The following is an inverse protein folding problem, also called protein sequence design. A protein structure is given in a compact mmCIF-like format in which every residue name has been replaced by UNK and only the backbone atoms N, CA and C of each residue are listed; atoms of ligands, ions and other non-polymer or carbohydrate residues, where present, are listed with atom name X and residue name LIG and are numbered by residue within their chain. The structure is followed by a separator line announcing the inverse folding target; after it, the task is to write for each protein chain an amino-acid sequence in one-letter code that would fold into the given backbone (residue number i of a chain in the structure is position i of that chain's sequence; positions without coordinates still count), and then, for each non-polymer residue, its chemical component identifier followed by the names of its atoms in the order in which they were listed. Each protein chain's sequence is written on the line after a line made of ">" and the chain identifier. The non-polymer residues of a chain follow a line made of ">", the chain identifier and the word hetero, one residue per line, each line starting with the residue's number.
data_IF_862017593090
#
_entry.id   IF_862017593090
#
_cell.length_a   1.000
_cell.length_b   1.000
_cell.length_c   1.000
_cell.angle_alpha   90.00
_cell.angle_beta   90.00
_cell.angle_gamma   90.00
#
_symmetry.space_group_name_H-M   'P 1'
#
loop_
_entity.id
_entity.type
_entity.pdbx_description
1 polymer ?
#
# COMPACT_ATOMS: atom_id res chain seq x y z
N UNK A 1 -16.57 -19.39 22.03
CA UNK A 1 -16.43 -19.86 20.88
C UNK A 1 -14.91 -19.19 20.54
N UNK A 2 -14.46 -20.30 19.92
CA UNK A 2 -13.17 -20.51 19.52
C UNK A 2 -13.18 -19.48 18.14
N UNK A 3 -12.65 -18.24 18.15
CA UNK A 3 -12.63 -17.12 16.48
C UNK A 3 -11.19 -18.09 16.12
N UNK A 4 -10.89 -18.88 15.51
CA UNK A 4 -9.84 -19.56 14.42
C UNK A 4 -9.63 -18.14 14.11
N UNK A 5 -8.43 -17.63 14.23
CA UNK A 5 -8.16 -15.79 13.47
C UNK A 5 -7.14 -16.45 12.61
N UNK A 6 -8.11 -17.16 11.13
CA UNK A 6 -7.25 -17.36 9.64
C UNK A 6 -7.22 -16.08 9.53
N UNK A 7 -6.05 -16.07 9.28
CA UNK A 7 -4.47 -14.80 8.29
C UNK A 7 -5.40 -13.46 8.32
N UNK A 8 -6.52 -13.19 8.93
CA UNK A 8 -6.85 -11.45 8.19
C UNK A 8 -6.69 -11.16 9.74
N UNK A 9 -5.70 -10.70 10.12
CA UNK A 9 -5.43 -9.49 11.66
C UNK A 9 -6.05 -8.04 11.10
N UNK A 10 -6.95 -7.52 11.85
CA UNK A 10 -7.60 -6.08 11.99
C UNK A 10 -6.30 -5.51 11.50
N UNK A 11 -6.36 -4.45 10.79
CA UNK A 11 -5.29 -3.30 10.41
C UNK A 11 -4.69 -2.71 11.72
N UNK A 12 -5.25 -2.83 12.61
CA UNK A 12 -4.93 -2.12 14.21
C UNK A 12 -4.15 -3.01 15.14
N UNK A 13 -4.03 -4.08 14.84
CA UNK A 13 -3.44 -5.41 15.08
C UNK A 13 -1.99 -5.48 15.04
N UNK A 14 -1.11 -4.80 13.85
CA UNK A 14 -0.63 -5.10 13.16
C UNK A 14 0.97 -3.41 13.74
N UNK A 15 2.24 -4.42 13.96
CA UNK A 15 3.14 -3.11 14.76
C UNK A 15 3.02 -1.90 13.54
N UNK A 16 2.85 -0.89 13.74
CA UNK A 16 2.98 0.24 12.92
C UNK A 16 3.54 0.29 11.80
N UNK A 17 5.07 -0.31 11.72
CA UNK A 17 6.03 -0.69 10.62
C UNK A 17 5.45 -1.44 9.27
N UNK A 18 4.61 -2.31 9.67
CA UNK A 18 3.97 -3.51 8.77
C UNK A 18 2.37 -2.73 7.74
N UNK A 19 2.15 -1.51 8.14
CA UNK A 19 0.67 -0.64 8.14
C UNK A 19 1.08 0.33 6.67
N UNK A 20 2.46 0.26 6.36
CA UNK A 20 2.45 0.11 4.22
C UNK A 20 2.47 -0.53 3.77
N UNK A 21 2.78 -2.10 4.16
CA UNK A 21 2.23 -3.15 3.69
C UNK A 21 1.02 -3.22 3.08
N UNK A 22 0.04 -3.26 4.28
CA UNK A 22 -1.66 -3.44 4.11
C UNK A 22 -2.00 -2.41 2.97
N UNK A 23 -1.62 -1.13 3.17
CA UNK A 23 -1.74 -0.14 2.61
C UNK A 23 -1.33 0.05 0.49
N UNK A 24 -0.27 -1.18 0.79
CA UNK A 24 0.26 -1.50 -0.51
C UNK A 24 -0.12 -2.92 -1.36
N UNK A 25 -1.02 -3.81 -0.57
CA UNK A 25 -1.42 -5.01 -1.22
C UNK A 25 -2.58 -4.39 -1.94
N UNK A 26 -2.52 -4.80 -3.02
CA UNK A 26 -3.46 -5.00 -3.65
C UNK A 26 -5.14 -5.88 -3.90
N UNK A 27 -4.56 -6.91 -2.75
CA UNK A 27 -5.59 -8.12 -2.44
C UNK A 27 -6.57 -7.11 -1.30
N UNK A 28 -6.56 -6.57 -0.61
CA UNK A 28 -6.99 -5.31 0.37
C UNK A 28 -7.78 -4.98 -0.47
N UNK A 29 -7.18 -4.11 -1.48
CA UNK A 29 -8.62 -3.35 -2.28
C UNK A 29 -9.48 -3.85 -2.98
N UNK A 30 -8.82 -5.45 -3.59
CA UNK A 30 -9.99 -5.88 -4.66
C UNK A 30 -11.01 -6.54 -3.33
N UNK A 31 -10.74 -7.18 -2.11
CA UNK A 31 -11.81 -7.88 -1.45
C UNK A 31 -12.63 -6.87 -0.94
N UNK A 32 -11.95 -5.48 -0.63
CA UNK A 32 -12.79 -4.65 -0.21
C UNK A 32 -13.48 -4.03 -1.34
N UNK A 33 -13.58 -3.99 -2.24
CA UNK A 33 -14.31 -3.82 -3.79
C UNK A 33 -15.45 -4.73 -4.10
N UNK A 34 -15.28 -6.07 -3.87
CA UNK A 34 -15.92 -7.22 -4.13
C UNK A 34 -16.44 -6.96 -3.07
N UNK A 35 -16.39 -7.12 -1.65
CA UNK A 35 -17.32 -7.68 -0.66
C UNK A 35 -17.64 -6.18 -0.58
N UNK A 36 -17.97 -4.98 -0.34
CA UNK A 36 -18.63 -4.18 -0.70
C UNK A 36 -19.56 -4.12 -1.90
N UNK A 37 -19.24 -4.22 -3.04
CA UNK A 37 -20.20 -4.48 -3.92
C UNK A 37 -21.23 -5.59 -3.80
N UNK A 38 -21.03 -6.64 -3.78
CA UNK A 38 -21.33 -7.93 -3.35
C UNK A 38 -22.51 -7.97 -1.98
N UNK A 39 -22.17 -7.64 -1.56
CA UNK A 39 -23.02 -7.43 0.34
C UNK A 39 -24.13 -6.15 0.21
N UNK A 40 -23.48 -5.53 -0.56
CA UNK A 40 -25.03 -3.71 -0.55
C UNK A 40 -26.36 -4.20 -0.08
N UNK A 41 -26.58 -3.36 0.84
CA UNK A 41 -27.89 -3.14 0.92
C UNK A 41 -28.87 -4.57 1.19
N UNK A 42 -28.17 -5.42 1.41
CA UNK A 42 -28.59 -7.20 2.09
C UNK A 42 -29.00 -7.31 3.52
N UNK A 43 -30.21 -7.50 3.85
CA UNK A 43 -30.86 -7.71 5.35
C UNK A 43 -30.08 -8.57 5.81
N UNK A 44 -29.58 -8.68 6.96
CA UNK A 44 -29.14 -9.86 7.57
C UNK A 44 -30.45 -10.66 8.21
N UNK A 45 -29.88 -11.98 8.22
CA UNK A 45 -30.96 -12.68 8.79
C UNK A 45 -29.83 -13.80 10.26
N UNK A 46 -30.16 -13.00 11.49
CA UNK A 46 -29.09 -13.75 11.87
C UNK A 46 -29.51 -15.23 12.73
N UNK A 47 -28.23 -15.82 12.92
CA UNK A 47 -27.95 -17.38 13.29
C UNK A 47 -28.27 -17.15 14.74
N UNK A 48 -29.38 -18.19 15.51
CA UNK A 48 -29.63 -18.67 16.81
C UNK A 48 -28.10 -18.60 17.20
N UNK A 49 -26.44 -18.14 17.17
CA UNK A 49 -25.26 -18.43 17.44
C UNK A 49 -25.44 -16.53 17.77
N UNK A 50 -25.77 -15.94 16.51
CA UNK A 50 -26.05 -14.10 16.53
C UNK A 50 -26.69 -13.48 17.75
N UNK A 51 -27.90 -13.95 17.82
CA UNK A 51 -28.92 -13.64 18.62
C UNK A 51 -28.57 -13.67 20.27
N UNK A 52 -28.64 -12.14 20.54
CA UNK A 52 -28.83 -12.43 21.87
C UNK A 52 -29.66 -12.33 22.98
N UNK A 53 -29.97 -13.75 23.66
CA UNK A 53 -31.29 -13.89 24.47
C UNK A 53 -31.46 -13.29 25.82
N UNK A 54 -31.88 -12.21 26.30
CA UNK A 54 -32.17 -11.74 27.22
C UNK A 54 -33.73 -11.85 27.89
N UNK A 55 -33.89 -11.70 29.08
CA UNK A 55 -35.21 -11.54 29.75
C UNK A 55 -35.04 -9.87 30.53
N UNK A 56 -35.80 -9.28 30.15
CA UNK A 56 -36.29 -7.42 30.95
C UNK A 56 -36.66 -8.28 31.97
N UNK A 57 -35.68 -7.25 33.39
CA UNK A 57 -36.55 -6.71 34.58
C UNK A 57 -37.73 -5.68 34.54
N UNK A 58 -38.18 -6.11 35.19
CA UNK A 58 -40.46 -6.10 35.23
C UNK A 58 -40.93 -6.25 34.52
N UNK A 59 -41.27 -7.31 34.32
CA UNK A 59 -42.02 -7.90 32.92
C UNK A 59 -42.83 -6.88 31.84
N UNK A 60 -41.94 -5.41 31.82
CA UNK A 60 -41.99 -4.96 30.43
C UNK A 60 -42.07 -6.03 28.99
N UNK A 61 -42.30 -5.62 28.20
CA UNK A 61 -42.53 -6.27 26.72
C UNK A 61 -40.71 -5.98 25.84
N UNK A 62 -40.42 -6.49 25.62
CA UNK A 62 -39.38 -6.59 24.98
C UNK A 62 -39.09 -5.02 24.06
N UNK A 63 -40.00 -4.96 23.22
CA UNK A 63 -39.66 -3.67 22.49
C UNK A 63 -39.81 -2.35 23.14
N UNK A 64 -40.25 -2.39 24.63
CA UNK A 64 -40.69 -1.44 25.33
C UNK A 64 -39.33 -0.82 25.94
N UNK A 65 -38.74 -2.41 26.29
CA UNK A 65 -37.13 -2.34 26.92
C UNK A 65 -36.38 -1.86 26.02
N UNK A 66 -36.43 -2.25 24.89
CA UNK A 66 -35.28 -2.24 24.12
C UNK A 66 -35.26 -0.38 23.40
N UNK A 67 -36.60 0.30 23.38
CA UNK A 67 -36.96 1.49 22.55
C UNK A 67 -36.17 2.14 22.62
N UNK A 68 -35.67 3.03 23.86
CA UNK A 68 -34.58 4.23 24.27
C UNK A 68 -32.90 3.57 23.10
N UNK A 69 -32.96 2.25 23.75
CA UNK A 69 -31.52 1.38 23.23
C UNK A 69 -31.83 1.13 21.30
N UNK A 70 -32.59 1.14 20.99
CA UNK A 70 -32.52 0.97 19.54
C UNK A 70 -32.81 2.48 18.99
N UNK A 71 -33.29 3.60 19.90
CA UNK A 71 -33.40 5.02 19.22
C UNK A 71 -31.88 5.34 19.47
N UNK A 72 -30.61 4.71 20.03
CA UNK A 72 -29.47 4.92 19.85
C UNK A 72 -28.62 4.42 19.44
N UNK A 73 -28.72 3.60 19.00
CA UNK A 73 -27.87 2.15 18.80
C UNK A 73 -27.91 2.23 17.60
N UNK A 74 -26.86 1.66 16.55
CA UNK A 74 -26.85 1.75 15.62
C UNK A 74 -28.22 0.52 14.81
N UNK A 75 -28.68 0.50 13.53
CA UNK A 75 -29.72 -0.09 12.94
C UNK A 75 -29.33 -1.79 13.32
N UNK A 76 -30.50 -1.97 13.82
CA UNK A 76 -30.63 -3.66 14.61
C UNK A 76 -32.43 -4.16 14.77
N UNK A 77 -32.28 -4.97 14.91
CA UNK A 77 -33.78 -5.54 14.63
C UNK A 77 -33.82 -6.83 15.84
N UNK A 78 -35.01 -6.67 16.19
CA UNK A 78 -35.62 -7.23 17.30
C UNK A 78 -36.80 -8.17 16.76
N UNK A 79 -36.69 -9.83 17.03
CA UNK A 79 -37.34 -10.36 16.60
C UNK A 79 -39.16 -11.14 16.82
N UNK A 80 -38.94 -10.77 18.46
CA UNK A 80 -40.27 -10.83 19.08
C UNK A 80 -40.30 -9.67 20.32
N UNK A 81 -40.91 -8.37 19.39
CA UNK A 81 -40.86 -6.81 20.19
C UNK A 81 -42.31 -7.08 21.65
N UNK A 82 -43.58 -8.22 21.36
CA UNK A 82 -44.11 -8.34 21.93
C UNK A 82 -44.08 -9.02 23.43
N UNK A 83 -42.90 -10.12 23.25
CA UNK A 83 -42.72 -11.08 24.33
C UNK A 83 -42.39 -10.55 25.60
N UNK A 84 -42.25 -10.88 26.51
CA UNK A 84 -41.84 -10.83 28.40
C UNK A 84 -41.11 -11.71 28.78
N UNK A 85 -40.43 -12.32 28.08
CA UNK A 85 -39.54 -13.23 28.44
C UNK A 85 -39.05 -14.09 27.33
N UNK A 86 -37.39 -14.00 27.29
CA UNK A 86 -37.17 -14.90 26.20
C UNK A 86 -36.71 -14.12 24.67
N UNK A 87 -36.01 -12.16 24.85
CA UNK A 87 -36.23 -11.27 24.00
C UNK A 87 -35.05 -11.77 23.29
N UNK A 88 -35.56 -11.63 21.96
CA UNK A 88 -34.79 -12.31 20.41
C UNK A 88 -33.55 -10.86 20.09
N UNK A 89 -32.71 -10.51 20.47
CA UNK A 89 -31.91 -9.62 19.62
C UNK A 89 -30.81 -9.72 18.47
N UNK A 90 -30.87 -9.26 17.57
CA UNK A 90 -29.93 -8.89 16.35
C UNK A 90 -29.07 -7.53 16.08
N UNK A 91 -28.06 -7.37 16.82
CA UNK A 91 -27.33 -6.24 16.71
C UNK A 91 -26.65 -5.66 15.48
N UNK A 92 -27.40 -6.25 14.30
CA UNK A 92 -27.10 -6.12 13.05
C UNK A 92 -28.35 -6.27 11.93
N UNK A 93 -28.82 -5.01 11.20
CA UNK A 93 -29.94 -5.27 10.18
C UNK A 93 -29.37 -5.27 9.28
N UNK A 94 -28.19 -4.86 8.80
CA UNK A 94 -27.96 -4.62 6.90
C UNK A 94 -26.41 -5.28 7.02
N UNK A 95 -26.24 -5.36 6.26
CA UNK A 95 -24.59 -5.87 5.44
C UNK A 95 -23.63 -4.77 6.06
N UNK A 96 -24.65 -3.33 5.53
CA UNK A 96 -23.20 -2.45 5.43
C UNK A 96 -22.62 -1.73 6.71
N UNK A 97 -23.76 -1.99 7.94
CA UNK A 97 -23.05 -2.15 9.45
C UNK A 97 -21.85 -2.88 10.15
N UNK A 98 -21.98 -4.00 9.56
CA UNK A 98 -20.88 -5.14 9.23
C UNK A 98 -19.89 -5.11 8.68
N UNK A 99 -20.01 -4.82 7.33
CA UNK A 99 -18.78 -4.62 6.58
C UNK A 99 -18.02 -3.02 7.36
N UNK A 100 -18.69 -2.18 7.66
CA UNK A 100 -18.80 -0.67 8.38
C UNK A 100 -17.43 -1.01 9.27
N UNK A 101 -17.75 -1.75 10.18
CA UNK A 101 -16.61 -2.44 11.09
C UNK A 101 -15.38 -2.83 10.38
N UNK A 102 -15.14 -3.38 9.61
CA UNK A 102 -13.46 -3.56 8.62
C UNK A 102 -13.17 -2.55 8.03
N UNK A 103 -13.78 -0.95 8.15
CA UNK A 103 -13.15 -0.07 7.62
C UNK A 103 -13.53 -0.64 5.92
N UNK A 104 -14.69 -1.05 5.50
CA UNK A 104 -15.51 -1.62 4.19
C UNK A 104 -16.86 -0.08 4.14
N UNK A 105 -16.47 0.90 3.33
CA UNK A 105 -17.39 1.38 3.20
C UNK A 105 -18.02 1.87 2.33
N UNK A 106 -19.49 1.29 1.64
CA UNK A 106 -19.74 1.73 0.16
C UNK A 106 -19.34 2.58 -0.84
N UNK A 107 -18.76 3.94 -0.35
CA UNK A 107 -18.50 4.88 -0.57
C UNK A 107 -16.77 5.01 -1.21
N UNK A 108 -16.18 4.31 -0.92
CA UNK A 108 -14.97 4.17 -1.24
C UNK A 108 -14.20 2.92 -2.50
N UNK A 109 -15.62 2.38 -2.31
CA UNK A 109 -15.17 1.28 -3.85
C UNK A 109 -14.82 1.21 -5.06
N UNK A 110 -14.86 2.85 -5.16
CA UNK A 110 -14.46 3.18 -6.43
C UNK A 110 -12.95 4.09 -6.68
N UNK A 111 -12.74 3.82 -5.36
CA UNK A 111 -11.23 4.78 -5.18
C UNK A 111 -10.47 2.83 -5.05
N UNK A 112 -10.98 2.47 -4.17
CA UNK A 112 -9.80 1.00 -4.37
C UNK A 112 -10.17 0.40 -5.39
N UNK A 113 -11.40 -0.06 -6.18
CA UNK A 113 -11.34 -0.41 -7.29
C UNK A 113 -10.01 0.28 -8.25
N UNK A 114 -10.03 1.47 -8.17
CA UNK A 114 -8.77 2.57 -8.67
C UNK A 114 -7.69 1.85 -8.71
N UNK A 115 -7.09 2.23 -7.17
CA UNK A 115 -6.34 1.55 -6.74
C UNK A 115 -5.71 0.22 -7.47
N UNK A 116 -6.19 -0.90 -7.78
CA UNK A 116 -6.32 -2.03 -7.99
C UNK A 116 -5.29 -1.62 -9.25
N UNK A 117 -6.70 -1.63 -9.71
CA UNK A 117 -6.05 -1.38 -11.54
C UNK A 117 -5.27 -0.92 -11.78
N UNK A 118 -4.43 0.27 -10.92
CA UNK A 118 -3.38 1.10 -11.05
C UNK A 118 -2.45 0.41 -10.64
N UNK A 119 -2.12 -0.38 -10.15
CA UNK A 119 -1.25 -1.57 -9.60
C UNK A 119 -0.80 -2.30 -11.28
N UNK A 120 -2.16 -2.83 -11.28
CA UNK A 120 -1.65 -4.15 -12.71
C UNK A 120 -1.36 -3.45 -13.89
N UNK A 121 -1.94 -1.58 -14.51
CA UNK A 121 -1.54 -0.94 -15.47
C UNK A 121 0.56 -0.77 -15.22
N UNK A 122 0.51 -0.47 -13.79
CA UNK A 122 1.89 -0.50 -13.77
C UNK A 122 2.78 -1.54 -13.76
N UNK A 123 2.72 -2.92 -13.36
CA UNK A 123 2.83 -3.97 -13.51
C UNK A 123 3.40 -4.34 -14.98
N UNK A 124 2.26 -4.33 -15.40
CA UNK A 124 2.37 -4.59 -16.38
C UNK A 124 3.46 -3.99 -17.47
N UNK A 125 3.02 -2.57 -17.40
CA UNK A 125 4.11 -1.36 -18.44
C UNK A 125 5.41 -1.85 -17.59
N UNK A 126 5.80 -1.59 -16.28
CA UNK A 126 6.93 -1.97 -15.69
C UNK A 126 7.86 -3.50 -16.41
N UNK A 127 6.56 -4.28 -16.58
CA UNK A 127 7.19 -5.14 -17.24
C UNK A 127 7.66 -5.10 -19.12
N UNK A 128 6.79 -4.86 -19.43
CA UNK A 128 7.08 -4.58 -21.04
C UNK A 128 8.12 -3.51 -21.24
N UNK A 129 8.18 -2.54 -20.24
CA UNK A 129 9.24 -1.49 -20.08
C UNK A 129 11.05 -2.16 -20.14
N UNK A 130 11.01 -3.06 -18.87
CA UNK A 130 12.08 -3.61 -18.52
C UNK A 130 12.49 -5.09 -19.69
N UNK A 131 11.51 -5.22 -20.39
CA UNK A 131 11.69 -6.51 -21.46
C UNK A 131 12.07 -5.89 -22.75
N UNK A 132 11.68 -4.56 -23.23
CA UNK A 132 12.17 -3.95 -24.12
C UNK A 132 13.67 -3.14 -23.83
N UNK A 133 13.97 -2.60 -22.67
CA UNK A 133 15.57 -2.40 -21.94
C UNK A 133 16.45 -3.57 -21.79
N UNK A 134 16.22 -4.29 -21.38
CA UNK A 134 17.60 -5.52 -21.49
C UNK A 134 16.95 -6.33 -22.49
N UNK A 135 16.02 -6.78 -23.37
CA UNK A 135 16.18 -7.56 -24.34
C UNK A 135 16.05 -6.70 -25.79
N UNK A 136 15.48 -6.05 -25.70
CA UNK A 136 15.65 -5.33 -27.10
C UNK A 136 16.21 -4.30 -27.56
N UNK A 137 16.37 -3.37 -26.41
CA UNK A 137 18.06 -2.13 -26.64
C UNK A 137 19.05 -2.92 -26.58
N UNK A 138 19.82 -2.76 -27.44
CA UNK A 138 20.90 -3.29 -27.70
C UNK A 138 21.96 -2.25 -26.80
N UNK A 139 22.21 -1.89 -25.88
CA UNK A 139 23.28 -1.14 -25.42
C UNK A 139 24.63 -1.17 -25.86
N UNK A 140 24.66 -0.10 -26.66
CA UNK A 140 26.24 0.23 -27.18
C UNK A 140 26.79 0.59 -26.21
N UNK A 141 27.26 0.00 -25.22
CA UNK A 141 28.62 -0.27 -24.14
C UNK A 141 30.17 0.17 -24.93
N UNK A 142 30.11 -0.03 -26.32
CA UNK A 142 31.13 -0.55 -27.26
C UNK A 142 31.39 1.19 -27.84
N UNK A 143 30.48 2.35 -28.34
CA UNK A 143 30.46 3.60 -28.39
C UNK A 143 31.13 4.32 -27.37
N UNK A 144 30.25 4.08 -25.54
CA UNK A 144 30.28 4.82 -24.69
C UNK A 144 32.11 4.46 -24.35
N UNK A 145 32.81 3.28 -23.68
CA UNK A 145 33.79 3.27 -24.22
C UNK A 145 35.28 3.46 -25.01
N UNK A 146 34.62 3.47 -25.98
CA UNK A 146 35.81 4.43 -26.80
C UNK A 146 35.83 6.03 -26.93
N UNK A 147 34.46 6.61 -26.39
CA UNK A 147 34.21 7.89 -25.99
C UNK A 147 35.24 8.26 -25.31
N UNK A 148 35.35 7.47 -24.13
CA UNK A 148 36.18 7.42 -22.36
C UNK A 148 37.36 7.18 -22.73
N UNK A 149 37.66 6.19 -23.82
CA UNK A 149 39.05 5.71 -24.17
C UNK A 149 39.54 6.81 -24.84
N UNK A 150 39.58 7.91 -26.12
CA UNK A 150 39.56 8.85 -26.71
C UNK A 150 39.92 10.25 -25.56
N UNK A 151 39.16 10.43 -24.60
CA UNK A 151 39.08 11.37 -23.56
C UNK A 151 39.90 10.97 -22.84
N UNK A 152 40.54 10.04 -22.32
CA UNK A 152 41.62 9.55 -21.38
C UNK A 152 42.93 9.85 -22.25
N UNK A 153 43.12 9.64 -23.73
CA UNK A 153 44.20 9.34 -24.20
C UNK A 153 44.63 11.05 -24.78
N UNK A 154 43.70 11.89 -25.02
CA UNK A 154 43.86 13.20 -25.20
C UNK A 154 44.24 13.79 -23.60
N UNK A 155 43.64 14.08 -22.66
CA UNK A 155 44.22 13.79 -21.54
C UNK A 155 45.69 13.72 -20.88
N UNK A 156 45.61 12.44 -21.01
CA UNK A 156 47.47 12.07 -21.01
C UNK A 156 48.28 12.81 -21.78
N UNK A 157 48.02 12.84 -22.97
CA UNK A 157 48.63 13.83 -24.23
C UNK A 157 48.79 14.76 -24.00
N UNK A 158 48.16 15.32 -23.38
CA UNK A 158 48.25 16.83 -23.34
C UNK A 158 48.99 17.02 -21.83
N UNK A 159 48.54 16.50 -20.67
CA UNK A 159 49.29 16.46 -19.45
C UNK A 159 51.00 15.99 -19.44
N UNK A 160 51.70 15.19 -20.90
CA UNK A 160 52.89 14.52 -20.98
C UNK A 160 53.70 15.93 -21.71
N UNK A 161 52.65 16.74 -22.76
CA UNK A 161 53.19 17.61 -23.35
C UNK A 161 53.25 18.99 -22.78
N UNK A 162 52.67 19.35 -21.53
CA UNK A 162 52.62 20.31 -20.30
C UNK A 162 53.98 19.86 -19.97
N UNK A 163 54.14 19.05 -19.21
CA UNK A 163 55.25 18.12 -18.42
C UNK A 163 56.53 18.53 -19.03
N UNK A 164 56.52 18.19 -20.38
CA UNK A 164 57.88 18.59 -21.29
C UNK A 164 58.06 19.99 -21.49
N UNK A 165 57.01 21.15 -21.60
CA UNK A 165 57.23 22.15 -21.36
C UNK A 165 57.80 22.69 -19.96
N UNK A 166 57.37 22.12 -19.22
CA UNK A 166 57.92 22.75 -18.22
C UNK A 166 58.93 21.91 -17.34
N UNK A 167 59.11 21.00 -17.82
CA UNK A 167 60.91 20.18 -17.63
C UNK A 167 62.10 20.98 -18.59
N UNK A 168 61.78 21.07 -19.70
CA UNK A 168 62.53 21.75 -20.59
C UNK A 168 62.61 23.28 -20.15
N UNK A 169 61.59 23.84 -19.99
CA UNK A 169 62.14 25.55 -19.44
C UNK A 169 63.03 25.71 -17.95
N UNK A 170 62.42 24.22 -17.08
CA UNK A 170 63.18 24.12 -15.73
C UNK A 170 65.15 24.11 -15.91
N UNK A 171 64.96 23.22 -16.62
CA UNK A 171 66.58 22.83 -17.16
C UNK A 171 67.60 24.01 -18.22
N UNK A 172 66.71 24.84 -19.02
CA UNK A 172 67.18 26.31 -19.85
C UNK A 172 67.39 27.24 -18.56
N UNK A 173 66.61 27.49 -17.36
CA UNK A 173 66.90 28.23 -16.00
C UNK A 173 68.10 27.83 -15.37
N UNK A 174 68.21 26.56 -15.40
CA UNK A 174 69.05 25.93 -14.48
C UNK A 174 70.73 26.32 -14.86
N UNK A 175 71.06 26.34 -16.73
CA UNK A 175 72.31 26.71 -17.47
C UNK A 175 72.62 27.98 -17.14
N UNK A 176 71.09 28.79 -17.62
CA UNK A 176 71.75 30.24 -17.09
C UNK A 176 71.61 30.81 -16.24
N UNK A 177 71.39 30.41 -14.81
CA UNK A 177 72.20 30.45 -13.44
C UNK A 177 73.72 30.37 -12.81
N UNK A 178 73.70 28.44 -13.70
CA UNK A 178 75.15 28.41 -13.66
C UNK A 178 76.00 28.87 -14.40
N UNK A 179 75.58 29.35 -15.48
CA UNK A 179 77.10 30.33 -16.21
C UNK A 179 76.47 31.87 -16.06
N UNK A 180 76.33 32.36 -15.12
CA UNK A 180 76.04 33.74 -14.83
C UNK A 180 77.16 33.41 -13.44
N UNK A 181 77.55 32.54 -12.77
CA UNK A 181 78.48 32.56 -11.56
C UNK A 181 79.74 32.73 -11.38
N UNK A 182 80.46 31.62 -13.37
CA UNK A 182 81.81 32.10 -13.67
C UNK A 182 81.98 33.24 -14.38
#
# INVERSE_FOLDING_TARGET
>A
MSGENSVFQSPQALPGFWIFMYRVSPLTYFVGSMVGTGLHGRMIECSPAEINQFNPPNGTTCGEYMREYLAKAPPSQLLNPGDTSNCRYCALLTSDEFLATSDIQWDLRWRDSGIMWSYIAFNVFMAVMLYYLFRVRKWDATGKKRRIAKAKYWVMKVGHNIRALFVGHYHGCKKDENNRIL
#
